data_IF_606342911148
#
_entry.id   IF_606342911148
#
_cell.length_a   1.000
_cell.length_b   1.000
_cell.length_c   1.000
_cell.angle_alpha   90.00
_cell.angle_beta   90.00
_cell.angle_gamma   90.00
#
_symmetry.space_group_name_H-M   'P 1'
#
loop_
_entity.id
_entity.type
_entity.pdbx_description
1 polymer ?
#
# COMPACT_ATOMS: atom_id res chain seq x y z
N UNK A 1 -0.64 -3.52 -1.01
CA UNK A 1 -1.50 -3.11 -2.53
C UNK A 1 -1.55 -4.18 -3.35
N UNK A 2 -0.47 -3.15 -4.33
CA UNK A 2 -0.67 -4.57 -5.93
C UNK A 2 -0.58 -5.96 -5.22
N UNK A 3 0.43 -6.31 -4.65
CA UNK A 3 0.19 -7.90 -4.36
C UNK A 3 -0.90 -8.23 -3.83
N UNK A 4 -1.37 -7.52 -2.31
CA UNK A 4 -2.79 -7.55 -1.92
C UNK A 4 -3.80 -8.05 -2.68
N UNK A 5 -3.96 -7.02 -3.97
CA UNK A 5 -4.86 -7.20 -4.51
C UNK A 5 -5.36 -8.79 -5.76
N UNK A 6 -4.39 -9.01 -5.95
CA UNK A 6 -3.86 -9.95 -6.82
C UNK A 6 -3.98 -11.16 -6.33
N UNK A 7 -3.22 -11.40 -4.63
CA UNK A 7 -3.88 -12.83 -3.82
C UNK A 7 -5.19 -12.64 -3.59
N UNK A 8 -6.22 -11.46 -3.47
CA UNK A 8 -7.60 -11.57 -3.33
C UNK A 8 -8.14 -11.80 -4.54
N UNK A 9 -7.80 -11.49 -5.36
CA UNK A 9 -8.19 -11.93 -7.07
C UNK A 9 -8.16 -13.35 -7.45
N UNK A 10 -6.87 -13.87 -7.19
CA UNK A 10 -6.75 -15.31 -7.35
C UNK A 10 -7.27 -16.45 -6.06
N UNK A 11 -8.05 -15.78 -5.14
CA UNK A 11 -8.76 -16.33 -3.84
C UNK A 11 -10.26 -16.09 -4.66
N UNK A 12 -10.38 -15.23 -5.13
CA UNK A 12 -12.15 -15.17 -5.85
C UNK A 12 -12.13 -16.36 -6.60
N UNK A 13 -11.28 -16.78 -7.53
CA UNK A 13 -10.77 -17.72 -8.81
C UNK A 13 -11.47 -18.93 -8.01
N UNK A 14 -11.15 -19.05 -6.83
CA UNK A 14 -10.99 -20.40 -6.63
C UNK A 14 -12.45 -20.62 -5.88
N UNK A 15 -13.09 -19.32 -4.84
CA UNK A 15 -14.45 -19.29 -4.80
C UNK A 15 -15.60 -19.59 -5.96
N UNK A 16 -15.25 -18.88 -6.86
CA UNK A 16 -15.45 -18.82 -8.02
C UNK A 16 -15.79 -20.85 -8.87
N UNK A 17 -14.39 -21.21 -8.79
CA UNK A 17 -14.87 -22.48 -8.99
C UNK A 17 -15.42 -23.57 -7.89
N UNK A 18 -15.41 -22.84 -7.02
CA UNK A 18 -16.20 -24.26 -5.69
C UNK A 18 -17.79 -23.70 -6.83
N UNK A 19 -18.07 -22.45 -7.05
CA UNK A 19 -19.60 -21.84 -6.74
C UNK A 19 -20.36 -22.81 -8.42
N UNK A 20 -18.90 -22.75 -9.60
CA UNK A 20 -19.70 -23.58 -10.46
C UNK A 20 -19.95 -25.18 -10.22
N UNK A 21 -19.01 -25.84 -9.18
CA UNK A 21 -19.17 -27.23 -9.11
C UNK A 21 -20.56 -27.32 -7.78
N UNK A 22 -20.82 -27.01 -7.09
CA UNK A 22 -22.16 -26.51 -6.24
C UNK A 22 -23.40 -26.03 -7.25
N UNK A 23 -23.48 -25.19 -8.02
CA UNK A 23 -24.27 -25.22 -8.87
C UNK A 23 -24.79 -26.47 -9.77
N UNK A 24 -23.48 -27.03 -10.54
CA UNK A 24 -23.81 -28.12 -11.36
C UNK A 24 -24.24 -29.26 -10.26
N UNK A 25 -23.89 -29.40 -8.97
CA UNK A 25 -24.86 -30.30 -7.80
C UNK A 25 -25.83 -30.15 -7.64
N UNK A 26 -26.30 -29.26 -7.62
CA UNK A 26 -27.82 -28.41 -8.08
C UNK A 26 -28.57 -28.81 -8.92
N UNK A 27 -28.12 -28.67 -10.25
CA UNK A 27 -28.73 -28.84 -11.60
C UNK A 27 -28.79 -30.61 -11.39
N UNK A 28 -27.74 -31.08 -11.21
CA UNK A 28 -28.19 -32.55 -11.28
C UNK A 28 -29.03 -33.26 -10.30
N UNK A 29 -29.01 -32.18 -9.28
CA UNK A 29 -30.23 -33.01 -8.10
C UNK A 29 -31.64 -32.48 -8.65
N UNK A 30 -31.75 -31.46 -9.05
CA UNK A 30 -33.11 -30.85 -9.67
C UNK A 30 -33.79 -32.17 -10.46
N UNK A 31 -33.10 -32.29 -11.95
CA UNK A 31 -32.62 -33.22 -13.00
C UNK A 31 -33.21 -34.05 -11.51
N UNK A 32 -33.07 -35.23 -11.30
CA UNK A 32 -33.09 -36.15 -10.78
C UNK A 32 -35.03 -35.89 -9.87
N UNK A 33 -34.79 -34.62 -9.67
CA UNK A 33 -36.27 -34.93 -8.72
C UNK A 33 -37.16 -34.32 -9.64
N UNK A 34 -37.08 -33.89 -10.94
CA UNK A 34 -38.01 -33.73 -11.89
C UNK A 34 -38.52 -34.79 -12.94
N UNK A 35 -37.16 -35.57 -12.76
CA UNK A 35 -37.63 -36.82 -13.44
C UNK A 35 -38.34 -38.02 -12.78
N UNK A 36 -38.13 -37.70 -11.15
CA UNK A 36 -39.30 -38.69 -10.40
C UNK A 36 -40.21 -38.11 -10.42
N UNK A 37 -40.46 -36.83 -10.67
CA UNK A 37 -41.91 -36.67 -10.70
C UNK A 37 -42.13 -35.22 -9.25
N UNK A 38 -41.01 -35.22 -8.56
CA UNK A 38 -40.93 -34.88 -7.43
C UNK A 38 -40.76 -33.21 -7.30
N UNK A 39 -40.44 -32.80 -8.50
CA UNK A 39 -39.96 -31.03 -8.76
C UNK A 39 -40.30 -30.83 -9.78
N UNK A 40 -40.75 -29.12 -10.23
CA UNK A 40 -41.32 -28.74 -11.49
C UNK A 40 -40.34 -28.52 -12.28
N UNK A 41 -40.32 -28.92 -13.64
CA UNK A 41 -39.61 -28.07 -14.45
C UNK A 41 -38.81 -26.79 -14.27
N UNK A 42 -39.71 -26.10 -14.18
CA UNK A 42 -39.22 -24.62 -13.63
C UNK A 42 -37.84 -24.88 -12.35
N UNK A 43 -37.99 -25.81 -11.42
CA UNK A 43 -36.64 -25.82 -10.84
C UNK A 43 -35.53 -26.68 -11.19
N UNK A 44 -35.74 -26.88 -12.37
CA UNK A 44 -34.80 -27.47 -13.29
C UNK A 44 -33.97 -26.07 -13.94
N UNK A 45 -34.95 -25.61 -14.59
CA UNK A 45 -34.53 -24.47 -15.50
C UNK A 45 -34.23 -23.42 -14.57
N UNK A 46 -34.73 -23.32 -13.15
CA UNK A 46 -33.55 -22.24 -12.55
C UNK A 46 -32.18 -22.97 -12.26
N UNK A 47 -31.93 -24.26 -11.51
CA UNK A 47 -30.94 -24.40 -11.77
C UNK A 47 -30.25 -24.35 -12.51
N UNK A 48 -30.38 -24.43 -13.92
CA UNK A 48 -29.65 -24.30 -14.83
C UNK A 48 -28.93 -23.03 -15.05
N UNK A 49 -29.75 -21.78 -14.91
CA UNK A 49 -29.42 -20.53 -15.13
C UNK A 49 -28.74 -20.32 -14.12
N UNK A 50 -28.93 -20.87 -12.80
CA UNK A 50 -27.67 -20.81 -11.73
C UNK A 50 -26.40 -21.15 -12.01
N UNK A 51 -26.37 -22.20 -12.65
CA UNK A 51 -25.02 -23.00 -13.25
C UNK A 51 -24.34 -22.10 -14.39
N UNK A 52 -24.67 -21.53 -15.46
CA UNK A 52 -24.81 -20.61 -16.29
C UNK A 52 -23.99 -19.42 -15.92
N UNK A 53 -24.57 -18.57 -14.85
CA UNK A 53 -24.54 -17.56 -14.30
C UNK A 53 -22.85 -17.69 -13.44
N UNK A 54 -22.58 -18.85 -12.80
CA UNK A 54 -21.82 -19.13 -12.10
C UNK A 54 -20.60 -19.65 -13.14
N UNK A 55 -20.54 -20.21 -14.31
CA UNK A 55 -19.61 -19.85 -15.04
C UNK A 55 -19.06 -18.61 -15.63
N UNK A 56 -20.34 -17.88 -16.43
CA UNK A 56 -19.75 -16.45 -16.44
C UNK A 56 -18.80 -15.35 -15.38
N UNK A 57 -19.58 -15.93 -14.01
CA UNK A 57 -18.45 -15.08 -13.11
C UNK A 57 -17.21 -15.95 -12.82
N UNK A 58 -16.91 -17.22 -12.91
CA UNK A 58 -15.44 -17.94 -13.14
C UNK A 58 -14.97 -17.11 -13.85
N UNK A 59 -15.69 -16.63 -15.58
CA UNK A 59 -14.50 -16.24 -16.34
C UNK A 59 -14.40 -14.76 -15.94
N UNK A 60 -15.21 -14.13 -15.74
CA UNK A 60 -14.94 -13.08 -15.19
C UNK A 60 -13.89 -12.75 -13.77
N UNK A 61 -13.40 -13.34 -12.73
CA UNK A 61 -12.82 -13.40 -12.02
C UNK A 61 -11.59 -13.79 -12.53
N UNK A 62 -11.55 -15.03 -13.13
CA UNK A 62 -10.09 -15.15 -14.06
C UNK A 62 -9.60 -14.45 -14.74
N UNK A 63 -10.13 -13.68 -15.75
CA UNK A 63 -9.74 -11.97 -16.35
C UNK A 63 -9.74 -10.94 -15.52
N UNK A 64 -10.16 -11.10 -14.06
CA UNK A 64 -9.71 -10.07 -13.26
C UNK A 64 -8.30 -10.93 -12.81
N UNK A 65 -8.24 -11.40 -12.07
CA UNK A 65 -7.00 -12.69 -10.99
C UNK A 65 -5.48 -11.82 -12.42
N UNK A 66 -5.95 -12.34 -13.73
CA UNK A 66 -4.90 -11.99 -15.20
C UNK A 66 -4.61 -10.45 -15.30
N UNK A 67 -5.35 -9.90 -15.05
CA UNK A 67 -5.24 -8.37 -15.06
C UNK A 67 -4.68 -7.79 -13.53
N UNK A 68 -4.89 -8.31 -12.84
CA UNK A 68 -4.33 -8.05 -11.02
C UNK A 68 -2.70 -8.89 -10.82
N UNK A 69 -2.59 -9.69 -11.76
CA UNK A 69 -1.13 -10.72 -11.63
C UNK A 69 -0.37 -9.71 -12.83
N UNK A 70 -1.12 -9.38 -13.86
CA UNK A 70 -0.21 -8.28 -14.80
C UNK A 70 0.24 -7.21 -14.39
N UNK A 71 -0.68 -6.38 -13.42
CA UNK A 71 -0.23 -5.00 -12.81
C UNK A 71 0.69 -5.36 -11.48
N UNK A 72 0.58 -6.66 -11.03
CA UNK A 72 1.79 -7.02 -9.49
C UNK A 72 3.47 -6.85 -10.71
N UNK A 73 3.15 -7.74 -11.75
CA UNK A 73 4.42 -8.50 -12.60
C UNK A 73 4.71 -6.73 -13.68
N UNK A 74 4.09 -5.91 -13.81
CA UNK A 74 4.95 -4.98 -14.11
C UNK A 74 5.08 -3.95 -13.25
N UNK A 75 4.94 -4.01 -11.63
CA UNK A 75 5.49 -3.47 -10.89
C UNK A 75 7.10 -4.17 -10.42
N UNK A 76 7.08 -5.50 -10.47
CA UNK A 76 8.24 -6.24 -9.76
C UNK A 76 9.05 -6.57 -11.40
N UNK A 77 8.67 -6.14 -12.41
CA UNK A 77 9.83 -6.16 -13.74
C UNK A 77 9.74 -7.95 -13.61
N UNK A 78 9.26 -8.92 -13.53
CA UNK A 78 9.11 -10.52 -13.67
C UNK A 78 7.65 -10.87 -13.30
N UNK A 79 7.47 -12.12 -14.39
CA UNK A 79 6.38 -12.77 -14.27
C UNK A 79 5.94 -13.19 -12.80
N UNK A 80 4.67 -13.18 -12.48
CA UNK A 80 4.18 -13.69 -11.20
C UNK A 80 3.08 -14.60 -11.69
N UNK A 81 3.68 -15.94 -10.50
CA UNK A 81 3.19 -17.04 -10.58
C UNK A 81 1.76 -17.11 -9.39
N UNK A 82 1.34 -17.83 -8.42
CA UNK A 82 0.44 -18.05 -7.48
C UNK A 82 1.21 -17.49 -6.41
N UNK A 83 0.61 -16.90 -5.64
CA UNK A 83 0.33 -16.07 -4.65
C UNK A 83 0.33 -17.03 -3.30
N UNK A 84 1.06 -16.69 -1.91
CA UNK A 84 0.94 -17.15 -1.49
C UNK A 84 -0.07 -16.97 -0.46
N UNK A 85 -1.07 -17.91 -0.15
CA UNK A 85 -2.36 -17.91 0.16
C UNK A 85 -2.79 -18.22 1.71
N UNK A 86 -1.57 -18.98 2.25
CA UNK A 86 -1.31 -19.02 4.12
C UNK A 86 -1.28 -17.97 4.26
N UNK A 87 -0.05 -16.95 3.78
CA UNK A 87 0.28 -15.51 3.94
C UNK A 87 -1.12 -14.48 4.24
N UNK A 88 -1.88 -14.69 2.96
CA UNK A 88 -2.98 -13.95 2.96
C UNK A 88 -4.57 -14.45 3.83
N UNK A 89 -4.37 -15.28 4.21
CA UNK A 89 -5.60 -15.88 5.28
C UNK A 89 -5.06 -15.72 6.44
N UNK A 90 -3.79 -15.50 7.11
CA UNK A 90 -3.26 -15.08 7.98
C UNK A 90 -3.66 -13.72 9.19
N UNK A 91 -4.19 -13.58 9.79
CA UNK A 91 -4.52 -12.30 11.14
C UNK A 91 -3.76 -12.75 12.22
N UNK A 92 -3.46 -11.34 12.74
CA UNK A 92 -2.38 -11.74 14.06
C UNK A 92 -3.58 -11.84 15.03
N UNK A 93 -3.37 -12.31 16.01
CA UNK A 93 -4.14 -12.17 17.35
C UNK A 93 -3.82 -10.78 17.99
N UNK A 94 -4.87 -9.94 18.37
CA UNK A 94 -4.95 -9.12 18.84
C UNK A 94 -4.44 -8.73 20.02
N UNK A 95 -3.32 -7.36 19.99
CA UNK A 95 -2.05 -6.92 20.68
C UNK A 95 -0.87 -7.47 20.49
N UNK A 96 -0.57 -8.11 19.47
CA UNK A 96 0.26 -8.55 18.71
C UNK A 96 1.77 -7.00 18.21
N UNK A 97 0.86 -5.89 18.18
CA UNK A 97 1.31 -4.85 17.15
C UNK A 97 2.18 -4.14 18.35
N UNK A 98 3.66 -4.10 17.80
CA UNK A 98 4.68 -4.05 18.59
C UNK A 98 4.85 -2.20 18.39
N UNK A 99 5.39 -1.95 19.70
CA UNK A 99 5.52 0.21 19.24
C UNK A 99 6.39 0.65 17.97
N UNK A 100 6.13 1.17 17.65
CA UNK A 100 6.78 2.09 15.97
C UNK A 100 7.09 3.28 16.60
N UNK A 101 8.68 3.10 16.37
CA UNK A 101 9.37 4.79 16.82
C UNK A 101 8.64 5.39 16.16
N UNK A 102 8.02 6.78 15.94
CA UNK A 102 7.70 7.93 15.33
C UNK A 102 9.24 8.94 14.68
N UNK A 103 9.94 8.72 15.74
CA UNK A 103 10.96 9.94 15.66
C UNK A 103 11.89 9.32 14.43
N UNK A 104 11.76 8.41 13.87
CA UNK A 104 12.59 7.45 12.78
C UNK A 104 12.06 7.31 11.58
N UNK A 105 11.06 8.08 11.35
CA UNK A 105 10.39 8.03 10.19
C UNK A 105 11.09 9.05 9.16
N UNK A 106 10.69 8.54 7.72
CA UNK A 106 11.26 9.16 6.32
C UNK A 106 10.96 10.57 6.52
N UNK A 107 9.64 10.70 6.82
CA UNK A 107 9.31 12.57 7.40
C UNK A 107 9.60 13.22 8.03
N UNK A 108 10.38 13.02 9.33
CA UNK A 108 10.56 13.35 10.34
C UNK A 108 12.56 13.64 9.81
N UNK A 109 12.78 12.44 9.13
CA UNK A 109 14.33 12.28 8.74
C UNK A 109 14.43 13.34 7.95
N UNK A 110 13.59 14.02 6.72
CA UNK A 110 13.49 14.51 5.87
C UNK A 110 13.67 16.05 6.22
N UNK A 111 12.36 16.47 7.22
CA UNK A 111 12.81 17.87 7.99
C UNK A 111 13.96 17.99 8.36
N UNK A 112 14.40 16.90 8.98
CA UNK A 112 15.77 17.37 9.73
C UNK A 112 17.00 17.22 9.11
N UNK A 113 16.99 16.99 7.77
CA UNK A 113 17.79 17.10 6.91
C UNK A 113 17.79 18.54 6.04
N UNK A 114 16.33 19.32 6.15
CA UNK A 114 16.30 20.72 5.36
C UNK A 114 16.55 21.47 6.79
N UNK A 115 16.55 21.48 7.90
CA UNK A 115 16.96 21.96 9.26
C UNK A 115 18.52 22.32 9.40
N UNK A 116 19.31 20.66 8.46
CA UNK A 116 20.51 20.88 8.60
C UNK A 116 21.24 21.55 7.75
N UNK A 117 20.42 21.29 6.31
CA UNK A 117 20.41 22.31 5.71
C UNK A 117 20.41 23.75 5.72
N UNK A 118 19.65 23.96 6.56
CA UNK A 118 19.45 25.44 7.00
C UNK A 118 20.28 26.47 7.50
N UNK A 119 20.92 25.64 8.72
CA UNK A 119 21.76 25.53 9.08
C UNK A 119 23.38 25.85 8.77
N UNK A 120 23.18 25.16 7.40
CA UNK A 120 24.30 25.18 6.81
C UNK A 120 24.99 26.50 5.88
N UNK A 121 23.58 27.38 5.33
CA UNK A 121 23.55 28.16 4.91
C UNK A 121 23.69 29.37 5.79
N UNK A 122 23.27 29.71 7.56
CA UNK A 122 23.67 30.32 8.39
C UNK A 122 25.29 30.51 8.03
N UNK A 123 25.60 29.39 8.17
CA UNK A 123 27.45 29.26 8.19
C UNK A 123 27.92 29.64 6.74
N UNK A 124 27.28 29.42 5.88
CA UNK A 124 27.82 30.03 4.56
C UNK A 124 27.57 31.61 4.52
N UNK A 125 26.31 32.25 4.99
CA UNK A 125 26.36 33.78 4.95
C UNK A 125 27.20 33.95 6.47
N UNK A 126 27.47 33.36 7.23
CA UNK A 126 28.70 33.96 8.11
C UNK A 126 30.09 34.02 7.75
N UNK A 127 30.45 32.72 6.72
CA UNK A 127 31.62 32.78 5.87
C UNK A 127 32.05 33.73 4.63
N UNK A 128 30.86 34.42 4.29
CA UNK A 128 30.67 35.32 3.31
C UNK A 128 30.58 36.85 3.66
N UNK A 129 30.85 37.10 5.02
CA UNK A 129 31.36 38.44 5.95
C UNK A 129 32.82 38.67 5.75
N UNK A 130 33.92 37.37 5.71
CA UNK A 130 35.26 37.29 5.56
C UNK A 130 35.19 37.87 3.98
N UNK A 131 36.31 38.38 3.45
CA UNK A 131 36.39 39.05 2.26
C UNK A 131 37.28 37.66 1.44
N UNK A 132 37.08 37.38 0.52
CA UNK A 132 37.81 36.43 -0.31
C UNK A 132 38.85 36.38 -0.93
N UNK A 133 39.92 36.18 -0.66
CA UNK A 133 41.13 36.49 -1.19
C UNK A 133 41.48 36.17 -2.72
N UNK A 134 41.59 36.56 -3.49
CA UNK A 134 42.23 36.19 -5.04
C UNK A 134 42.85 36.27 -5.54
N UNK A 135 43.42 35.31 -5.79
CA UNK A 135 44.91 35.02 -6.73
C UNK A 135 44.40 35.24 -8.46
N UNK A 136 45.96 36.02 -8.56
CA UNK A 136 45.48 35.76 -10.01
C UNK A 136 46.69 35.58 -11.08
N UNK A 137 46.76 34.76 -11.93
CA UNK A 137 48.19 34.56 -12.75
C UNK A 137 47.77 34.91 -14.05
N UNK A 138 48.40 35.74 -15.16
CA UNK A 138 47.79 35.72 -16.17
C UNK A 138 48.97 36.24 -16.82
N UNK A 139 48.90 36.26 -18.51
CA UNK A 139 50.53 36.04 -19.38
C UNK A 139 49.70 37.73 -20.10
N UNK A 140 50.58 38.24 -20.86
CA UNK A 140 49.71 39.45 -21.49
C UNK A 140 50.78 39.87 -22.70
N UNK A 141 51.07 39.62 -23.85
CA UNK A 141 51.20 40.07 -25.02
C UNK A 141 51.45 41.75 -24.81
N UNK A 142 53.06 42.51 -24.42
CA UNK A 142 53.06 43.95 -24.77
C UNK A 142 53.36 44.11 -26.58
N UNK A 143 52.11 44.54 -27.39
CA UNK A 143 52.53 45.10 -28.88
C UNK A 143 53.53 46.08 -28.81
N UNK A 144 54.15 47.02 -27.92
CA UNK A 144 55.15 48.02 -28.01
C UNK A 144 56.63 46.94 -28.31
N UNK A 145 56.85 46.14 -27.71
CA UNK A 145 57.80 45.44 -27.43
C UNK A 145 58.07 44.02 -28.28
N UNK A 146 56.76 43.37 -28.65
CA UNK A 146 57.09 41.98 -28.99
C UNK A 146 57.06 41.09 -27.96
N UNK A 147 56.97 41.65 -26.89
CA UNK A 147 57.61 40.70 -25.38
C UNK A 147 56.33 39.52 -24.94
N UNK A 148 56.59 38.79 -24.08
CA UNK A 148 55.29 38.17 -23.11
C UNK A 148 55.52 38.13 -21.55
N UNK A 149 54.47 39.49 -21.06
CA UNK A 149 54.80 39.63 -19.77
C UNK A 149 54.39 38.44 -18.92
N UNK A 150 54.21 37.88 -17.54
CA UNK A 150 53.86 37.44 -16.48
C UNK A 150 53.33 38.04 -15.54
N UNK A 151 52.20 38.52 -15.35
CA UNK A 151 51.30 39.19 -14.53
C UNK A 151 50.69 38.17 -13.47
N UNK A 152 50.70 38.89 -11.96
CA UNK A 152 50.40 38.35 -11.10
C UNK A 152 49.65 39.24 -10.25
N UNK A 153 48.22 39.14 -9.75
CA UNK A 153 47.01 40.18 -9.04
C UNK A 153 46.93 39.43 -7.92
N UNK A 154 46.87 40.54 -6.92
CA UNK A 154 46.06 39.57 -5.60
C UNK A 154 45.01 40.79 -5.45
N UNK A 155 44.03 40.26 -5.47
CA UNK A 155 42.60 41.08 -4.89
C UNK A 155 41.85 40.64 -3.80
N UNK A 156 41.77 41.91 -3.23
CA UNK A 156 40.77 41.65 -1.86
C UNK A 156 39.38 42.72 -1.32
N UNK A 157 38.27 42.51 -1.81
CA UNK A 157 37.02 43.48 -2.12
C UNK A 157 37.00 43.50 -0.55
N UNK A 158 37.12 44.82 -0.48
CA UNK A 158 36.70 45.55 0.71
C UNK A 158 35.19 46.05 0.43
N UNK A 159 34.32 45.36 1.75
CA UNK A 159 33.17 45.55 1.55
C UNK A 159 32.47 46.62 2.99
N UNK A 160 32.19 47.93 2.45
CA UNK A 160 32.60 49.05 3.54
C UNK A 160 30.82 49.25 4.07
N UNK A 161 29.91 48.93 3.16
CA UNK A 161 28.41 49.53 3.33
C UNK A 161 27.83 47.89 2.93
N UNK A 162 28.05 47.01 2.90
CA UNK A 162 27.30 45.84 3.01
C UNK A 162 28.25 44.64 3.42
N UNK A 163 28.47 44.41 5.33
CA UNK A 163 28.85 43.81 5.92
C UNK A 163 27.84 42.03 6.28
N UNK A 164 27.02 42.18 5.29
CA UNK A 164 26.17 40.67 4.96
C UNK A 164 25.10 40.66 6.12
N UNK A 165 24.49 41.92 7.42
CA UNK A 165 24.00 41.26 7.94
C UNK A 165 22.68 40.74 7.97
N UNK A 166 21.97 41.40 6.74
CA UNK A 166 20.53 40.98 6.44
C UNK A 166 20.67 39.30 5.68
N UNK A 167 21.62 39.28 4.78
CA UNK A 167 21.43 37.75 4.67
C UNK A 167 22.04 36.75 5.69
N UNK A 168 22.55 37.21 6.81
CA UNK A 168 22.64 36.27 7.81
C UNK A 168 21.05 36.67 8.48
N UNK A 169 20.40 37.44 8.92
CA UNK A 169 19.08 37.62 9.28
C UNK A 169 18.25 36.82 8.82
N UNK A 170 17.91 36.99 7.16
CA UNK A 170 17.39 35.69 6.52
C UNK A 170 17.58 34.20 6.59
N UNK A 171 18.85 34.13 6.75
CA UNK A 171 19.22 32.79 6.74
C UNK A 171 18.85 32.13 8.30
N UNK A 172 19.37 32.87 9.35
CA UNK A 172 18.51 33.11 10.65
C UNK A 172 17.28 32.44 10.30
N UNK A 173 16.24 33.30 10.01
CA UNK A 173 14.89 32.96 9.70
C UNK A 173 14.63 31.71 8.90
N UNK A 174 14.71 31.61 7.93
CA UNK A 174 14.87 30.02 7.69
C UNK A 174 15.13 29.01 8.27
N UNK A 175 16.29 29.11 9.03
CA UNK A 175 16.20 28.39 10.58
C UNK A 175 15.21 27.59 11.84
N UNK A 176 14.80 29.34 11.44
CA UNK A 176 13.59 29.33 12.71
C UNK A 176 12.33 28.44 11.50
N UNK A 177 12.01 29.25 10.45
CA UNK A 177 10.94 28.20 9.83
C UNK A 177 11.57 26.98 9.44
N UNK A 178 12.61 26.16 9.26
CA UNK A 178 12.68 25.09 9.60
C UNK A 178 12.90 23.77 10.51
N UNK A 179 13.32 24.89 11.55
CA UNK A 179 12.69 24.52 12.96
C UNK A 179 11.10 24.57 13.40
N UNK A 180 10.40 24.75 12.77
CA UNK A 180 8.98 24.73 13.14
C UNK A 180 8.74 23.93 11.97
N UNK A 181 8.75 24.01 11.02
CA UNK A 181 8.73 22.66 9.82
C UNK A 181 8.54 21.21 10.55
N UNK A 182 9.92 21.15 11.18
CA UNK A 182 10.22 19.76 11.61
C UNK A 182 9.54 19.51 12.90
N UNK A 183 9.29 20.41 13.71
CA UNK A 183 8.04 20.20 15.00
C UNK A 183 6.70 19.67 14.09
N UNK A 184 6.30 20.48 13.27
CA UNK A 184 5.31 20.27 12.55
C UNK A 184 5.25 18.89 11.92
N UNK A 185 5.95 18.24 11.12
CA UNK A 185 6.34 17.06 11.03
C UNK A 185 6.28 15.95 11.76
N UNK A 186 6.77 16.62 12.78
CA UNK A 186 7.05 14.88 13.90
C UNK A 186 5.57 15.14 14.39
N UNK A 187 4.96 15.93 14.73
CA UNK A 187 3.52 15.64 15.31
C UNK A 187 2.42 14.99 14.54
N UNK A 188 2.92 16.08 13.29
CA UNK A 188 2.01 15.15 11.80
C UNK A 188 2.14 13.53 11.77
N UNK A 189 3.29 13.08 11.91
CA UNK A 189 3.78 11.79 11.84
C UNK A 189 3.24 10.81 13.02
N UNK A 190 3.58 11.38 14.19
CA UNK A 190 2.57 11.00 15.75
C UNK A 190 1.15 10.63 15.16
N UNK A 191 0.97 11.60 14.61
CA UNK A 191 -0.83 11.32 14.98
C UNK A 191 -1.38 10.12 13.81
N UNK A 192 0.08 10.77 12.07
CA UNK A 192 -0.74 9.53 11.28
C UNK A 192 -0.32 7.94 11.93
N UNK A 193 0.33 7.76 12.24
CA UNK A 193 1.02 6.70 12.60
C UNK A 193 -0.12 6.28 14.19
N UNK A 194 -0.54 6.90 14.98
CA UNK A 194 -1.46 6.72 15.65
C UNK A 194 -3.20 6.59 14.86
N UNK A 195 -3.02 6.93 13.55
CA UNK A 195 -4.82 6.98 13.27
C UNK A 195 -4.19 5.72 12.44
N UNK A 196 -3.39 5.35 11.45
CA UNK A 196 -3.44 4.11 11.15
C UNK A 196 -3.12 2.65 11.63
N UNK A 197 -2.72 3.53 13.06
CA UNK A 197 -2.33 1.80 13.81
C UNK A 197 -4.27 1.65 14.24
N UNK A 198 -4.84 2.69 14.68
CA UNK A 198 -6.18 2.25 14.73
C UNK A 198 -6.67 2.02 13.80
N UNK A 199 -6.91 2.07 12.57
CA UNK A 199 -7.10 1.43 10.97
C UNK A 199 -6.88 -0.08 11.02
N UNK A 200 -5.69 -0.20 11.67
CA UNK A 200 -5.25 -1.52 11.08
C UNK A 200 -5.41 -2.62 12.38
N UNK A 201 -6.05 -1.88 13.56
CA UNK A 201 -6.78 -2.79 14.73
C UNK A 201 -7.95 -3.23 13.96
N UNK A 202 -8.44 -1.78 13.73
CA UNK A 202 -10.02 -2.29 13.25
C UNK A 202 -10.13 -3.40 11.76
N UNK A 203 -9.36 -2.67 10.81
CA UNK A 203 -9.34 -3.89 10.00
C UNK A 203 -9.24 -5.41 10.27
N UNK A 204 -8.26 -5.77 11.23
CA UNK A 204 -7.72 -6.72 11.61
C UNK A 204 -8.86 -7.85 12.24
N UNK A 205 -9.94 -6.73 13.00
CA UNK A 205 -10.86 -7.64 13.78
C UNK A 205 -12.21 -7.30 12.88
N UNK A 206 -12.54 -6.72 12.18
CA UNK A 206 -13.32 -6.85 11.06
C UNK A 206 -12.52 -8.60 10.31
N UNK A 207 -11.59 -8.38 9.86
CA UNK A 207 -11.22 -9.28 9.06
C UNK A 207 -11.36 -10.92 9.70
N UNK A 208 -10.69 -10.82 10.98
CA UNK A 208 -11.28 -11.95 12.29
C UNK A 208 -12.89 -12.19 12.02
N UNK A 209 -13.72 -11.56 11.96
CA UNK A 209 -14.91 -11.73 12.49
C UNK A 209 -15.53 -12.12 11.10
N UNK A 210 -15.18 -11.75 9.87
CA UNK A 210 -15.32 -12.04 8.41
C UNK A 210 -15.18 -13.26 8.00
N UNK A 211 -14.00 -13.96 8.63
CA UNK A 211 -13.16 -15.10 7.95
C UNK A 211 -13.37 -15.81 8.67
N UNK A 212 -13.88 -15.59 10.14
CA UNK A 212 -13.94 -16.54 11.31
C UNK A 212 -15.74 -16.75 11.26
N UNK A 213 -15.94 -16.53 12.69
CA UNK A 213 -17.51 -17.26 13.34
C UNK A 213 -18.65 -16.88 12.15
N UNK A 214 -18.72 -15.93 11.53
CA UNK A 214 -19.57 -15.70 9.95
C UNK A 214 -19.32 -16.46 8.97
N UNK A 215 -18.10 -16.50 8.43
CA UNK A 215 -17.78 -17.49 7.34
C UNK A 215 -18.50 -19.23 7.91
N UNK A 216 -18.06 -19.81 9.01
CA UNK A 216 -18.18 -20.81 9.55
C UNK A 216 -19.96 -20.99 9.36
N UNK A 217 -20.46 -19.71 9.84
CA UNK A 217 -22.06 -19.89 10.35
C UNK A 217 -22.57 -20.50 8.63
N UNK A 218 -21.71 -19.24 8.19
CA UNK A 218 -22.69 -18.97 6.64
C UNK A 218 -22.59 -20.37 5.81
N UNK A 219 -21.22 -20.84 6.52
CA UNK A 219 -20.98 -22.28 5.14
C UNK A 219 -21.63 -23.90 6.05
N UNK A 220 -22.35 -23.42 7.27
CA UNK A 220 -22.97 -24.55 8.09
C UNK A 220 -24.23 -24.43 7.62
N UNK A 221 -24.89 -23.01 7.25
CA UNK A 221 -26.56 -22.88 6.85
C UNK A 221 -26.45 -23.54 5.54
N UNK A 222 -25.41 -22.84 4.42
CA UNK A 222 -25.01 -24.00 3.28
C UNK A 222 -25.19 -25.34 2.99
N UNK A 223 -24.53 -25.80 3.71
CA UNK A 223 -24.46 -26.90 4.22
C UNK A 223 -25.73 -28.08 4.57
N UNK A 224 -25.90 -27.54 5.62
CA UNK A 224 -27.58 -27.77 6.25
C UNK A 224 -28.37 -27.50 4.94
N UNK A 225 -28.86 -26.81 4.43
CA UNK A 225 -30.01 -26.26 3.20
C UNK A 225 -29.66 -27.68 2.07
N UNK A 226 -28.50 -27.83 1.65
CA UNK A 226 -27.70 -28.83 0.36
C UNK A 226 -28.42 -29.77 0.84
N UNK A 227 -28.28 -30.72 2.05
CA UNK A 227 -29.02 -31.62 3.10
C UNK A 227 -30.19 -31.66 2.70
N UNK A 228 -30.73 -30.65 3.46
CA UNK A 228 -32.50 -30.47 3.13
C UNK A 228 -32.74 -30.58 2.18
N UNK A 229 -32.53 -29.78 1.05
CA UNK A 229 -33.44 -29.75 -0.60
C UNK A 229 -32.71 -31.48 -1.08
N UNK A 230 -31.47 -32.04 -0.65
CA UNK A 230 -31.48 -33.41 -1.44
C UNK A 230 -32.47 -34.27 -0.97
N UNK A 231 -32.72 -33.88 0.54
CA UNK A 231 -33.68 -35.37 1.38
C UNK A 231 -34.76 -34.57 1.26
N UNK A 232 -35.63 -33.81 0.24
CA UNK A 232 -36.64 -32.88 -0.05
C UNK A 232 -37.73 -32.55 1.43
N UNK A 233 -36.47 -31.86 2.17
CA UNK A 233 -37.22 -31.09 3.57
C UNK A 233 -37.10 -29.74 3.64
N UNK A 234 -36.35 -28.94 2.45
CA UNK A 234 -36.25 -27.49 2.04
C UNK A 234 -36.33 -27.56 1.04
N UNK A 235 -36.91 -26.27 0.75
CA UNK A 235 -37.49 -25.90 -1.03
C UNK A 235 -36.33 -25.75 -1.65
N UNK A 236 -35.66 -25.06 -3.15
CA UNK A 236 -35.02 -24.60 -3.98
C UNK A 236 -34.69 -23.13 -3.41
N UNK A 237 -35.88 -22.39 -3.13
CA UNK A 237 -35.27 -21.55 -2.71
C UNK A 237 -34.67 -21.42 -1.32
N UNK A 238 -34.57 -21.75 -0.60
CA UNK A 238 -33.76 -22.15 0.73
C UNK A 238 -32.86 -22.28 0.69
N UNK A 239 -32.30 -23.13 -0.33
CA UNK A 239 -31.16 -23.56 -0.59
C UNK A 239 -30.12 -22.34 -1.08
N UNK A 240 -30.79 -21.84 -2.16
CA UNK A 240 -30.44 -20.54 -3.25
C UNK A 240 -29.94 -19.34 -2.54
N UNK A 241 -30.90 -19.46 -1.44
CA UNK A 241 -30.68 -18.03 -0.52
C UNK A 241 -29.41 -18.15 0.55
N UNK A 242 -29.52 -19.65 1.23
CA UNK A 242 -28.29 -19.85 1.77
C UNK A 242 -26.67 -20.12 1.34
N UNK A 243 -26.83 -20.62 -0.36
CA UNK A 243 -25.76 -20.35 -1.16
C UNK A 243 -24.74 -18.89 -1.39
N UNK A 244 -26.22 -18.02 -1.63
CA UNK A 244 -26.10 -16.67 -1.99
C UNK A 244 -25.61 -16.32 -0.70
N UNK A 245 -26.17 -16.38 0.77
CA UNK A 245 -25.60 -15.88 1.80
C UNK A 245 -24.04 -15.97 1.96
N UNK A 246 -24.21 -17.54 1.41
CA UNK A 246 -22.35 -18.38 2.05
C UNK A 246 -21.31 -17.35 0.76
N UNK A 247 -21.99 -17.22 -0.03
CA UNK A 247 -21.56 -16.53 -1.51
C UNK A 247 -20.73 -14.80 -0.99
N UNK A 248 -21.77 -13.98 -0.57
CA UNK A 248 -21.50 -12.94 -0.09
C UNK A 248 -20.74 -12.69 0.98
N UNK A 249 -21.20 -13.65 1.73
CA UNK A 249 -20.31 -13.63 3.00
C UNK A 249 -19.01 -13.99 2.94
N UNK A 250 -18.09 -15.04 2.41
CA UNK A 250 -16.90 -15.34 1.33
C UNK A 250 -16.11 -14.30 0.75
N UNK A 251 -17.12 -13.34 -0.05
CA UNK A 251 -16.86 -12.08 -0.61
C UNK A 251 -16.50 -11.17 0.30
N UNK A 252 -17.41 -10.98 1.32
CA UNK A 252 -16.62 -10.09 2.19
C UNK A 252 -15.51 -10.46 3.36
N UNK A 253 -15.44 -11.43 3.83
CA UNK A 253 -14.52 -12.07 4.48
C UNK A 253 -13.14 -12.00 3.30
N UNK A 254 -12.63 -12.27 2.49
CA UNK A 254 -11.75 -12.12 1.19
C UNK A 254 -11.65 -10.21 1.21
N UNK A 255 -12.53 -9.72 1.20
CA UNK A 255 -12.41 -8.25 0.94
C UNK A 255 -12.01 -7.24 2.78
N UNK A 256 -12.08 -8.28 3.54
CA UNK A 256 -11.99 -7.79 5.03
C UNK A 256 -10.28 -8.15 4.95
N UNK A 257 -10.00 -9.21 4.66
CA UNK A 257 -8.49 -9.34 4.48
C UNK A 257 -7.42 -8.41 3.73
N UNK A 258 -8.14 -8.59 2.44
CA UNK A 258 -7.72 -7.27 1.92
C UNK A 258 -7.20 -5.90 2.53
N UNK A 259 -8.45 -5.66 3.21
CA UNK A 259 -7.99 -4.17 3.40
C UNK A 259 -7.05 -4.49 5.01
N UNK A 260 -7.24 -5.44 5.69
CA UNK A 260 -6.65 -5.78 6.70
C UNK A 260 -4.78 -5.50 6.27
N UNK A 261 -4.53 -6.51 5.36
CA UNK A 261 -3.18 -6.35 5.04
C UNK A 261 -2.54 -4.95 3.96
N UNK A 262 -3.48 -4.13 3.08
CA UNK A 262 -3.51 -2.76 2.88
C UNK A 262 -3.38 -1.84 4.42
N UNK A 263 -4.41 -1.99 5.05
CA UNK A 263 -3.88 -1.37 6.52
C UNK A 263 -2.56 -1.28 7.10
N UNK A 264 -2.37 -2.75 7.24
CA UNK A 264 -0.42 -3.08 7.99
C UNK A 264 0.41 -2.51 7.20
N UNK A 265 0.17 -2.84 5.62
CA UNK A 265 0.96 -2.07 4.22
C UNK A 265 1.57 -0.61 4.53
N UNK A 266 0.29 -0.15 4.73
CA UNK A 266 0.25 2.06 4.90
C UNK A 266 1.07 2.15 6.57
N UNK A 267 1.07 1.58 7.52
CA UNK A 267 1.43 1.26 8.67
C UNK A 267 2.83 1.06 8.49
N UNK A 268 3.33 0.50 8.10
CA UNK A 268 4.45 -0.23 7.97
C UNK A 268 5.17 0.62 6.95
N UNK A 269 4.59 0.98 5.96
CA UNK A 269 5.32 1.87 5.33
C UNK A 269 5.48 3.36 5.49
N UNK A 270 4.66 4.19 6.62
CA UNK A 270 4.53 5.04 7.60
C UNK A 270 5.91 5.24 8.82
N UNK A 271 5.78 4.44 9.21
CA UNK A 271 7.53 3.69 10.17
C UNK A 271 8.34 3.21 9.87
N UNK A 272 7.97 3.26 8.44
CA UNK A 272 9.95 2.36 7.93
C UNK A 272 10.76 3.43 8.43
N UNK A 273 11.59 3.04 9.03
CA UNK A 273 12.94 3.88 8.57
C UNK A 273 13.52 4.31 7.33
N UNK A 274 14.24 5.58 7.97
CA UNK A 274 14.80 6.09 7.13
C UNK A 274 15.95 5.42 6.52
N UNK A 275 16.52 5.35 5.78
CA UNK A 275 17.43 4.77 5.37
C UNK A 275 18.51 5.48 5.60
N UNK A 276 19.40 5.04 6.42
CA UNK A 276 20.70 5.00 6.58
C UNK A 276 21.58 5.35 5.39
N UNK A 277 21.61 6.29 5.02
CA UNK A 277 23.06 6.47 4.19
C UNK A 277 24.14 6.22 5.03
N UNK A 278 24.87 5.59 4.20
CA UNK A 278 26.73 5.30 5.07
C UNK A 278 26.86 7.05 4.72
N UNK A 279 27.49 7.47 5.98
CA UNK A 279 28.44 8.34 5.50
C UNK A 279 29.56 7.94 4.24
N UNK A 280 29.32 8.41 2.81
CA UNK A 280 30.84 8.11 2.22
C UNK A 280 31.98 9.13 2.82
N UNK A 281 32.90 8.51 3.64
CA UNK A 281 33.77 9.20 4.51
C UNK A 281 34.62 9.51 3.13
N UNK A 282 34.43 10.48 2.35
CA UNK A 282 35.54 11.32 1.91
C UNK A 282 36.11 12.49 2.02
#
# INVERSE_FOLDING_TARGET
QTYNAAAAAQRRVIIAEDQVGIAAEVLRAARVRVRAGRASPLEEQRADVARVSAEGALERMRRSAAAASGNLARLLGMPVGQLDRSWFDAVPSAGTMRPMATSGTLTVAAARADLDTASAQVRLARSQRVPDLTVSASARRLEQTNDVAAVFGISIPLNVFNNGRASIAVAEAQVEQSDAQRRIALLDAEQDVATMRAEAENAATTARNAAGPALAAATEAARIARIGYREGKFGQIDLLDAERTLLETRTAAIDALAAHHDAQARLERLTAAAPHLKDDQR
#
